data_IF_194250648889
#
_entry.id   IF_194250648889
#
_cell.length_a   1.000
_cell.length_b   1.000
_cell.length_c   1.000
_cell.angle_alpha   90.00
_cell.angle_beta   90.00
_cell.angle_gamma   90.00
#
_symmetry.space_group_name_H-M   'P 1'
#
loop_
_entity.id
_entity.type
_entity.pdbx_description
1 polymer ?
#
# COMPACT_ATOMS: atom_id res chain seq x y z
N UNK A 1 -3.46 4.43 48.39
CA UNK A 1 -2.53 4.69 47.47
C UNK A 1 -2.07 3.90 46.33
N UNK A 2 -3.04 2.11 46.60
CA UNK A 2 -3.02 1.63 45.40
C UNK A 2 -3.74 2.12 44.43
N UNK A 3 -4.65 3.38 44.19
CA UNK A 3 -5.69 2.98 42.99
C UNK A 3 -4.42 4.48 42.07
N UNK A 4 -3.91 5.12 42.99
CA UNK A 4 -3.57 6.50 42.25
C UNK A 4 -1.86 5.65 41.39
N UNK A 5 -1.55 4.40 42.20
CA UNK A 5 -0.47 4.07 41.48
C UNK A 5 -1.12 3.17 40.24
N UNK A 6 -2.26 2.70 39.92
CA UNK A 6 -2.50 1.84 38.93
C UNK A 6 -3.19 3.10 37.73
N UNK A 7 -4.02 4.29 38.22
CA UNK A 7 -4.02 4.80 37.74
C UNK A 7 -3.34 5.97 36.62
N UNK A 8 -1.32 6.11 37.33
CA UNK A 8 -0.11 6.77 37.10
C UNK A 8 0.39 5.68 36.51
N UNK A 9 -0.02 4.07 36.20
CA UNK A 9 0.57 3.12 35.42
C UNK A 9 -0.14 3.00 34.35
N UNK A 10 -1.28 2.69 34.32
CA UNK A 10 -2.45 2.90 33.09
C UNK A 10 -2.13 4.54 32.08
N UNK A 11 -2.06 5.65 32.63
CA UNK A 11 -1.35 6.75 31.79
C UNK A 11 0.04 6.68 31.29
N UNK A 12 0.63 6.01 32.16
CA UNK A 12 2.14 5.75 31.05
C UNK A 12 1.44 4.89 30.23
N UNK A 13 1.31 3.75 30.12
CA UNK A 13 1.08 2.92 28.94
C UNK A 13 0.41 3.40 28.26
N UNK A 14 -0.48 3.77 27.96
CA UNK A 14 -1.25 4.64 27.16
C UNK A 14 -0.88 5.93 26.17
N UNK A 15 0.14 6.49 27.10
CA UNK A 15 1.27 7.92 26.36
C UNK A 15 2.37 7.04 25.89
N UNK A 16 2.55 5.76 26.32
CA UNK A 16 4.10 5.39 25.45
C UNK A 16 3.06 4.71 24.14
N UNK A 17 2.34 4.11 24.27
CA UNK A 17 1.37 3.49 23.50
C UNK A 17 1.59 4.60 22.20
N UNK A 18 0.63 5.74 22.67
CA UNK A 18 0.19 6.73 21.42
C UNK A 18 1.85 7.19 21.02
N UNK A 19 2.51 7.25 21.59
CA UNK A 19 4.10 8.01 21.07
C UNK A 19 4.60 6.61 19.95
N UNK A 20 4.44 5.35 19.99
CA UNK A 20 4.81 4.71 18.76
C UNK A 20 4.04 5.26 17.39
N UNK A 21 4.90 5.33 16.62
CA UNK A 21 4.70 5.16 15.09
C UNK A 21 3.53 4.33 14.41
N UNK A 22 2.99 4.44 13.71
CA UNK A 22 1.69 3.65 13.29
C UNK A 22 2.65 3.24 11.68
N UNK A 23 2.37 1.35 11.77
CA UNK A 23 2.62 0.98 10.45
C UNK A 23 1.71 2.00 9.11
N UNK A 24 2.18 2.28 8.27
CA UNK A 24 2.00 3.12 6.58
C UNK A 24 1.52 1.72 6.44
N UNK A 25 0.35 2.38 5.15
CA UNK A 25 -0.01 1.27 4.35
C UNK A 25 0.30 1.48 2.88
N UNK A 26 1.18 0.27 2.13
CA UNK A 26 1.34 0.65 1.25
C UNK A 26 0.54 0.24 0.19
N UNK A 27 -0.05 1.14 -0.88
CA UNK A 27 -0.76 0.63 -1.89
C UNK A 27 -0.19 0.61 -3.83
N UNK A 28 -0.40 0.25 -4.47
CA UNK A 28 0.51 0.34 -6.02
C UNK A 28 -0.49 0.23 -7.05
N UNK A 29 -0.71 0.84 -7.62
CA UNK A 29 -1.32 1.39 -8.41
C UNK A 29 -0.76 1.80 -10.23
N UNK A 30 -1.04 1.55 -11.43
CA UNK A 30 -0.59 1.36 -12.18
C UNK A 30 -1.20 2.07 -13.73
N UNK A 31 -0.53 3.59 -13.78
CA UNK A 31 -0.96 4.43 -15.11
C UNK A 31 -0.05 4.41 -16.15
N UNK A 32 -0.64 3.93 -17.22
CA UNK A 32 0.47 3.35 -18.02
C UNK A 32 1.81 2.23 -17.87
N UNK A 33 2.75 2.97 -18.54
CA UNK A 33 3.89 2.47 -18.25
C UNK A 33 4.51 2.88 -16.64
N UNK A 34 3.76 3.65 -16.30
CA UNK A 34 4.42 4.23 -14.80
C UNK A 34 3.56 3.56 -13.78
N UNK A 35 4.20 2.66 -12.63
CA UNK A 35 3.94 2.29 -11.37
C UNK A 35 3.85 3.51 -10.19
N UNK A 36 2.53 3.98 -9.98
CA UNK A 36 2.14 4.76 -8.81
C UNK A 36 2.54 3.95 -7.68
N UNK A 37 3.34 4.33 -6.39
CA UNK A 37 3.19 3.73 -5.29
C UNK A 37 2.72 5.07 -4.23
N UNK A 38 1.99 4.09 -3.45
CA UNK A 38 1.59 5.13 -2.38
C UNK A 38 1.76 4.58 -0.72
N UNK A 39 2.43 5.52 -0.30
CA UNK A 39 1.97 5.11 1.22
C UNK A 39 1.42 6.18 1.82
N UNK A 40 0.24 5.52 2.73
CA UNK A 40 -0.76 6.34 3.64
C UNK A 40 -0.23 5.67 4.94
N UNK A 41 -0.17 6.84 5.44
CA UNK A 41 0.22 7.59 7.19
C UNK A 41 -1.07 7.17 7.71
N UNK A 42 -1.45 6.41 8.57
CA UNK A 42 -2.61 6.13 9.26
C UNK A 42 -2.77 7.33 10.82
N UNK A 43 -1.95 8.67 10.38
CA UNK A 43 -2.19 9.89 11.33
C UNK A 43 -2.73 11.00 10.89
N UNK A 44 -3.36 10.87 11.47
CA UNK A 44 -4.93 12.00 11.46
C UNK A 44 -4.10 13.55 11.48
N UNK A 45 -2.83 13.33 12.14
CA UNK A 45 -2.30 14.74 12.45
C UNK A 45 -1.53 15.64 11.38
N UNK A 46 -2.06 16.65 10.44
CA UNK A 46 -1.09 17.47 9.80
C UNK A 46 0.15 17.51 10.60
N UNK A 47 1.19 17.05 9.84
CA UNK A 47 2.99 16.91 10.07
C UNK A 47 3.23 16.82 8.70
N UNK A 48 4.87 17.17 8.62
CA UNK A 48 5.68 17.08 7.67
C UNK A 48 6.43 15.89 7.87
N UNK A 49 6.10 15.32 7.34
CA UNK A 49 7.02 13.14 7.07
C UNK A 49 7.64 13.28 5.88
N UNK A 50 8.68 12.94 5.99
CA UNK A 50 9.77 11.80 5.01
C UNK A 50 8.96 10.24 4.52
N UNK A 51 8.60 10.11 3.79
CA UNK A 51 8.38 9.06 3.55
C UNK A 51 9.41 8.28 2.18
N UNK A 52 10.36 6.72 2.75
CA UNK A 52 11.34 6.32 2.48
C UNK A 52 10.65 4.78 1.81
N UNK A 53 10.98 4.52 0.90
CA UNK A 53 10.77 2.72 -0.27
C UNK A 53 11.98 2.39 -0.04
N UNK A 54 11.97 1.19 0.47
CA UNK A 54 13.24 -0.15 0.41
C UNK A 54 12.90 -0.93 -0.13
N UNK A 55 13.67 -1.79 -0.85
CA UNK A 55 13.57 -2.89 -1.76
C UNK A 55 13.82 -4.12 -0.30
N UNK A 56 13.60 -5.56 -0.76
CA UNK A 56 13.42 -6.45 0.55
C UNK A 56 15.16 -6.56 0.80
N UNK A 57 16.17 -6.17 0.44
CA UNK A 57 17.44 -5.89 1.30
C UNK A 57 17.65 -4.79 1.99
N UNK A 58 16.78 -4.20 2.56
CA UNK A 58 16.88 -2.69 3.03
C UNK A 58 17.59 -1.62 2.21
N UNK A 59 17.72 -2.05 0.81
CA UNK A 59 18.21 -1.16 0.21
C UNK A 59 17.20 -0.02 -0.13
N UNK A 60 17.71 1.20 0.18
CA UNK A 60 16.75 2.81 -0.18
C UNK A 60 16.96 2.82 -1.71
N UNK A 61 15.45 2.97 -2.21
CA UNK A 61 15.47 3.57 -3.34
C UNK A 61 14.87 4.94 -4.20
N UNK A 62 13.84 5.65 -3.27
CA UNK A 62 13.09 6.86 -3.42
C UNK A 62 12.83 7.09 -2.14
N UNK A 63 13.30 8.60 -2.38
CA UNK A 63 12.75 9.46 -0.61
C UNK A 63 11.42 10.45 -1.19
N UNK A 64 9.97 10.70 -0.61
CA UNK A 64 9.66 11.83 -0.50
C UNK A 64 8.92 12.26 0.42
N UNK A 65 8.82 13.49 0.14
CA UNK A 65 7.88 14.39 1.35
C UNK A 65 6.40 14.14 1.11
N UNK A 66 5.62 13.87 2.29
CA UNK A 66 3.96 13.94 2.48
C UNK A 66 4.05 14.93 1.72
N UNK A 67 2.78 14.28 1.00
CA UNK A 67 1.67 15.20 0.38
C UNK A 67 0.27 15.36 1.38
N UNK A 68 -0.50 16.25 1.70
CA UNK A 68 -2.11 16.25 2.17
C UNK A 68 -2.70 15.94 0.87
N UNK A 69 -3.56 14.51 0.87
CA UNK A 69 -4.84 14.10 0.49
C UNK A 69 -6.07 15.12 0.24
N UNK A 70 -6.80 15.37 -0.88
CA UNK A 70 -8.23 16.21 -0.54
C UNK A 70 -8.98 15.46 0.87
N UNK A 71 -9.08 14.31 0.89
CA UNK A 71 -9.30 13.24 2.03
C UNK A 71 -8.98 13.83 3.34
N UNK A 72 -7.76 14.11 3.30
CA UNK A 72 -7.34 14.70 4.84
C UNK A 72 -6.44 13.39 5.04
N UNK A 73 -5.51 13.05 3.78
CA UNK A 73 -4.66 11.93 4.11
C UNK A 73 -3.44 12.26 3.99
N UNK A 74 -2.33 11.85 4.92
CA UNK A 74 -0.85 11.89 4.83
C UNK A 74 -0.53 10.89 3.92
N UNK A 75 -0.11 11.62 2.73
CA UNK A 75 0.25 10.09 1.89
C UNK A 75 1.49 10.75 1.00
N UNK A 76 2.49 9.69 0.74
CA UNK A 76 3.53 9.80 0.24
C UNK A 76 3.29 9.21 -1.06
N UNK A 77 4.24 9.29 -2.34
CA UNK A 77 3.38 8.91 -3.72
C UNK A 77 5.06 9.44 -4.54
N UNK A 78 5.15 7.87 -4.75
CA UNK A 78 6.23 7.77 -6.11
C UNK A 78 5.88 7.25 -6.65
N UNK A 79 6.16 7.83 -8.55
CA UNK A 79 6.11 7.51 -9.54
C UNK A 79 7.39 6.41 -10.56
N UNK A 80 7.13 5.24 -10.72
CA UNK A 80 8.36 4.13 -11.04
C UNK A 80 8.56 4.02 -12.26
N UNK A 81 9.31 3.77 -13.01
CA UNK A 81 9.34 2.91 -14.02
C UNK A 81 9.14 1.59 -13.88
N UNK A 82 8.50 0.75 -14.52
CA UNK A 82 8.43 -0.61 -14.15
C UNK A 82 9.96 -1.17 -14.63
N UNK A 83 10.71 -0.59 -15.86
CA UNK A 83 11.86 -0.91 -16.11
C UNK A 83 12.87 -0.89 -15.06
N UNK A 84 12.82 0.53 -14.16
CA UNK A 84 13.52 0.71 -13.50
C UNK A 84 13.70 -0.32 -12.38
N UNK A 85 11.97 -0.53 -11.64
CA UNK A 85 12.15 -1.73 -10.31
C UNK A 85 12.84 -2.85 -11.53
N UNK A 86 12.31 -3.51 -12.44
CA UNK A 86 12.66 -4.45 -12.85
C UNK A 86 13.76 -4.70 -13.35
N UNK A 87 15.31 -5.32 -13.39
CA UNK A 87 16.19 -5.18 -14.40
C UNK A 87 15.64 -6.22 -14.85
N UNK A 88 16.24 -7.17 -16.43
CA UNK A 88 15.93 -8.55 -16.83
C UNK A 88 16.37 -9.84 -16.12
N UNK A 89 17.14 -9.48 -14.94
CA UNK A 89 17.25 -10.19 -14.15
C UNK A 89 16.80 -10.94 -12.60
N UNK A 90 15.83 -9.49 -12.64
CA UNK A 90 14.69 -9.69 -11.32
C UNK A 90 13.20 -9.79 -11.99
N UNK A 91 13.03 -10.93 -11.85
CA UNK A 91 11.41 -11.36 -12.10
C UNK A 91 10.63 -10.90 -11.26
N UNK A 92 11.03 -10.38 -10.16
CA UNK A 92 9.86 -9.66 -8.70
C UNK A 92 11.11 -8.93 -7.85
N UNK A 93 10.53 -8.33 -7.40
CA UNK A 93 10.76 -7.37 -6.57
C UNK A 93 10.04 -6.86 -5.08
N UNK A 94 10.34 -6.94 -3.91
CA UNK A 94 9.35 -6.82 -2.76
C UNK A 94 10.01 -5.53 -2.55
N UNK A 95 9.20 -4.49 -2.05
CA UNK A 95 8.79 -3.38 -1.71
C UNK A 95 8.22 -2.82 -0.21
N UNK A 96 9.20 -2.37 0.41
CA UNK A 96 7.95 -1.95 1.94
C UNK A 96 8.59 -0.04 1.87
N UNK A 97 7.46 0.68 2.61
CA UNK A 97 7.53 1.78 2.88
C UNK A 97 7.88 2.26 4.38
N UNK A 98 8.59 3.55 4.75
CA UNK A 98 8.70 3.46 6.49
C UNK A 98 8.45 5.10 5.88
N UNK A 99 8.01 5.48 7.10
CA UNK A 99 8.25 7.29 6.85
C UNK A 99 9.07 7.92 8.39
N UNK A 100 8.92 9.02 8.53
CA UNK A 100 9.67 9.33 9.80
C UNK A 100 9.50 11.32 9.78
N UNK A 101 8.96 11.80 10.78
CA UNK A 101 8.63 13.45 10.98
C UNK A 101 10.00 13.62 10.62
N UNK A 102 10.02 14.74 9.47
CA UNK A 102 10.91 15.52 9.30
C UNK A 102 11.78 16.25 10.19
N UNK A 103 11.60 16.51 11.38
CA UNK A 103 11.63 17.08 12.49
C UNK A 103 12.69 16.04 13.56
N UNK A 104 12.08 15.00 13.26
CA UNK A 104 12.54 13.69 14.05
C UNK A 104 12.75 12.31 12.81
N UNK A 105 14.22 12.48 12.27
CA UNK A 105 14.53 11.23 11.50
C UNK A 105 14.50 10.29 11.73
N UNK A 106 15.32 9.97 13.01
CA UNK A 106 15.91 8.66 13.95
C UNK A 106 14.92 8.38 14.11
N UNK A 107 13.63 8.97 14.36
CA UNK A 107 12.27 8.49 14.89
C UNK A 107 11.09 7.50 13.55
N UNK A 108 11.66 6.37 13.01
CA UNK A 108 11.05 5.71 11.93
C UNK A 108 10.20 4.87 12.31
N UNK A 109 8.67 4.58 11.29
CA UNK A 109 7.59 4.03 11.88
C UNK A 109 8.16 2.73 11.37
N UNK A 110 7.67 1.67 11.79
CA UNK A 110 7.38 0.19 11.49
C UNK A 110 7.41 0.46 9.93
N UNK A 111 7.82 -0.66 9.19
CA UNK A 111 7.75 -1.10 7.99
C UNK A 111 6.24 -1.37 7.64
N UNK A 112 5.75 -1.15 6.29
CA UNK A 112 4.45 -1.56 5.79
C UNK A 112 4.56 -3.17 5.34
N UNK A 113 3.59 -3.35 5.63
CA UNK A 113 3.37 -5.22 4.54
C UNK A 113 4.66 -4.81 3.67
N UNK A 114 5.16 -6.07 3.26
CA UNK A 114 5.50 -5.98 1.82
C UNK A 114 4.94 -6.00 0.48
N UNK A 115 4.97 -5.36 -0.21
CA UNK A 115 4.50 -5.57 -1.92
C UNK A 115 5.15 -5.87 -2.58
N UNK A 116 4.80 -7.15 -3.16
CA UNK A 116 5.84 -7.46 -4.50
C UNK A 116 5.24 -7.68 -6.07
N UNK A 117 6.00 -6.74 -6.19
CA UNK A 117 6.06 -6.73 -7.62
C UNK A 117 6.36 -7.76 -8.49
N UNK A 118 5.66 -8.12 -9.85
CA UNK A 118 6.11 -9.13 -10.75
C UNK A 118 6.31 -8.80 -11.57
N UNK A 119 6.93 -9.14 -13.18
CA UNK A 119 6.97 -9.03 -14.35
C UNK A 119 5.78 -9.88 -14.67
N UNK A 120 4.60 -9.52 -15.23
CA UNK A 120 3.83 -10.00 -15.53
C UNK A 120 3.80 -10.45 -17.38
N UNK A 121 5.07 -12.06 -17.01
CA UNK A 121 4.45 -11.94 -18.58
C UNK A 121 3.06 -12.80 -18.60
N UNK A 122 2.35 -12.41 -19.46
CA UNK A 122 0.97 -12.01 -19.79
C UNK A 122 0.55 -13.74 -19.28
N UNK A 123 0.06 -13.96 -17.85
CA UNK A 123 -1.50 -14.52 -17.62
C UNK A 123 -2.24 -14.12 -16.20
N UNK A 124 -3.79 -13.16 -17.22
CA UNK A 124 -4.51 -12.84 -16.24
C UNK A 124 -4.42 -13.46 -14.91
N UNK A 125 -3.90 -12.75 -13.86
CA UNK A 125 -4.51 -13.42 -12.46
C UNK A 125 -5.73 -12.57 -11.79
N UNK A 126 -6.92 -13.19 -12.21
CA UNK A 126 -7.86 -12.70 -11.28
C UNK A 126 -7.62 -13.17 -9.99
N UNK A 127 -7.15 -11.96 -8.65
CA UNK A 127 -7.21 -11.92 -7.21
C UNK A 127 -8.56 -12.59 -7.21
N UNK A 128 -8.67 -13.98 -6.98
CA UNK A 128 -9.61 -14.46 -6.30
C UNK A 128 -9.83 -14.85 -4.77
N UNK A 129 -10.18 -14.10 -4.33
CA UNK A 129 -10.28 -13.90 -2.76
C UNK A 129 -10.64 -15.60 -2.27
N UNK A 130 -9.63 -16.05 -1.77
CA UNK A 130 -10.33 -17.95 -1.47
C UNK A 130 -11.10 -17.65 0.06
N UNK A 131 -11.81 -17.78 -0.15
CA UNK A 131 -12.87 -18.22 1.59
C UNK A 131 -12.92 -19.86 1.09
N UNK A 132 -12.53 -20.40 1.89
CA UNK A 132 -13.12 -21.89 1.78
C UNK A 132 -14.11 -22.25 2.79
N UNK A 133 -15.25 -22.74 1.36
CA UNK A 133 -16.10 -24.32 2.22
C UNK A 133 -17.07 -24.84 0.72
N UNK A 134 -16.28 -26.24 1.26
CA UNK A 134 -16.95 -27.36 0.69
C UNK A 134 -18.14 -27.59 0.15
N UNK A 135 -18.76 -28.32 -1.30
CA UNK A 135 -19.14 -29.14 -1.34
C UNK A 135 -19.87 -29.92 -3.04
N UNK A 136 -19.08 -30.23 -3.54
CA UNK A 136 -19.82 -31.29 -4.82
C UNK A 136 -20.61 -30.89 -6.02
N UNK A 137 -19.70 -31.41 -7.11
CA UNK A 137 -19.61 -31.51 -8.70
C UNK A 137 -21.66 -31.66 -9.26
N UNK A 138 -21.70 -31.09 -10.02
CA UNK A 138 -21.89 -31.83 -11.65
C UNK A 138 -21.60 -30.79 -13.45
N UNK A 139 -21.69 -31.62 -14.12
CA UNK A 139 -21.27 -31.33 -15.33
C UNK A 139 -22.27 -30.22 -16.35
N UNK A 140 -21.44 -30.03 -17.24
CA UNK A 140 -21.81 -30.21 -18.37
C UNK A 140 -22.39 -28.20 -18.63
N UNK A 141 -22.62 -27.70 -20.50
CA UNK A 141 -21.81 -27.54 -21.59
C UNK A 141 -22.18 -26.66 -22.51
N UNK A 142 -21.49 -26.45 -23.07
CA UNK A 142 -21.13 -25.36 -24.31
C UNK A 142 -22.34 -24.44 -24.46
N UNK A 143 -21.67 -22.98 -25.12
CA UNK A 143 -22.31 -22.51 -26.36
C UNK A 143 -21.87 -21.04 -26.28
N UNK A 144 -21.42 -20.62 -27.74
CA UNK A 144 -21.17 -19.74 -28.45
C UNK A 144 -21.60 -18.57 -28.98
N UNK A 145 -21.23 -17.35 -27.92
CA UNK A 145 -22.41 -16.02 -28.96
C UNK A 145 -21.15 -15.19 -29.23
N UNK A 146 -20.74 -14.73 -30.44
CA UNK A 146 -20.07 -13.27 -30.94
C UNK A 146 -21.33 -12.50 -31.12
N UNK A 147 -20.92 -11.12 -30.21
CA UNK A 147 -21.85 -10.24 -30.97
C UNK A 147 -20.71 -8.68 -30.58
N UNK A 148 -20.60 -8.31 -31.95
CA UNK A 148 -19.77 -6.94 -31.81
C UNK A 148 -20.91 -5.71 -31.85
N UNK A 149 -20.51 -4.93 -30.72
CA UNK A 149 -21.33 -3.60 -30.65
C UNK A 149 -20.02 -2.74 -30.70
N UNK A 150 -19.33 -1.83 -31.49
CA UNK A 150 -19.09 -0.91 -31.15
C UNK A 150 -19.47 0.37 -29.83
N UNK A 151 -18.61 1.19 -29.18
CA UNK A 151 -17.92 2.75 -29.09
C UNK A 151 -18.86 2.93 -28.67
N UNK A 152 -18.92 3.24 -27.69
CA UNK A 152 -19.48 5.03 -26.52
C UNK A 152 -18.41 5.17 -25.40
N UNK A 153 -17.89 5.78 -25.48
CA UNK A 153 -17.33 6.48 -24.71
C UNK A 153 -17.74 6.79 -23.29
N UNK A 154 -17.56 6.47 -21.86
CA UNK A 154 -17.52 6.95 -20.74
C UNK A 154 -16.41 7.04 -20.00
N UNK A 155 -15.99 8.66 -20.00
CA UNK A 155 -15.81 8.70 -19.10
C UNK A 155 -16.59 8.73 -17.35
N UNK A 156 -15.21 8.50 -16.36
CA UNK A 156 -16.16 8.95 -14.64
C UNK A 156 -16.00 7.51 -14.03
N UNK A 157 -15.71 8.15 -12.97
CA UNK A 157 -15.61 7.31 -11.51
C UNK A 157 -14.84 5.97 -11.01
N UNK A 158 -13.87 5.69 -10.26
CA UNK A 158 -14.30 5.86 -8.74
C UNK A 158 -13.53 7.18 -7.76
N UNK A 159 -14.26 7.98 -7.56
CA UNK A 159 -13.71 8.88 -6.08
C UNK A 159 -14.83 7.53 -5.54
N UNK A 160 -14.57 7.78 -3.45
CA UNK A 160 -15.28 7.60 -2.75
C UNK A 160 -15.39 6.18 -2.41
N UNK A 161 -14.50 5.35 -1.15
CA UNK A 161 -14.96 4.84 -0.23
C UNK A 161 -14.17 5.04 1.02
#
# INVERSE_FOLDING_TARGET
MELLIIIVFQLLVEIQTYNSLQKPIISVSKEDDLLLIACEIPLSIRADFICSLYTENDDLLYQSNTQWSQSGENLCAFNLNHSELLRRSVNSRQLTCVYSLKSEHENRSPNSDPYTIRVSTSATTEQTSTTAKETVSKSATTEQTRTTAKETDWLYFCLDS
#
